data_IF_088559356535
#
_entry.id   IF_088559356535
#
_cell.length_a   1.000
_cell.length_b   1.000
_cell.length_c   1.000
_cell.angle_alpha   90.00
_cell.angle_beta   90.00
_cell.angle_gamma   90.00
#
_symmetry.space_group_name_H-M   'P 1'
#
loop_
_entity.id
_entity.type
_entity.pdbx_description
1 polymer ?
#
# COMPACT_ATOMS: atom_id res chain seq x y z
N UNK A 1 11.94 2.54 -12.32
CA UNK A 1 11.88 3.47 -11.29
C UNK A 1 9.83 2.89 -11.06
N UNK A 2 8.97 3.40 -9.90
CA UNK A 2 8.29 3.10 -9.11
C UNK A 2 6.89 4.34 -10.00
N UNK A 3 6.03 3.91 -10.32
CA UNK A 3 4.98 4.90 -10.83
C UNK A 3 4.24 5.59 -9.79
N UNK A 4 4.87 6.93 -9.01
CA UNK A 4 4.38 7.69 -7.97
C UNK A 4 2.66 7.94 -7.83
N UNK A 5 2.40 8.35 -9.33
CA UNK A 5 1.05 8.58 -9.44
C UNK A 5 0.11 7.47 -8.93
N UNK A 6 0.17 6.51 -9.66
CA UNK A 6 -0.10 5.08 -9.62
C UNK A 6 0.11 4.80 -7.98
N UNK A 7 0.78 4.70 -7.24
CA UNK A 7 0.99 4.51 -5.63
C UNK A 7 -0.05 5.39 -5.09
N UNK A 8 0.29 6.71 -5.50
CA UNK A 8 -0.94 7.70 -4.61
C UNK A 8 -2.30 7.21 -4.64
N UNK A 9 -2.35 6.95 -6.02
CA UNK A 9 -3.98 6.62 -6.03
C UNK A 9 -4.37 5.39 -5.26
N UNK A 10 -3.79 4.19 -5.35
CA UNK A 10 -4.02 3.30 -4.80
C UNK A 10 -4.02 3.13 -3.69
N UNK A 11 -2.98 4.29 -2.89
CA UNK A 11 -2.90 4.37 -1.00
C UNK A 11 -4.16 4.85 -0.62
N UNK A 12 -4.08 6.07 -1.59
CA UNK A 12 -5.87 6.99 -1.60
C UNK A 12 -7.40 5.97 -1.93
N UNK A 13 -7.43 5.57 -2.91
CA UNK A 13 -8.35 4.55 -3.11
C UNK A 13 -8.33 3.04 -1.79
N UNK A 14 -7.46 2.68 -1.88
CA UNK A 14 -7.39 1.47 -0.68
C UNK A 14 -8.27 1.76 0.57
N UNK A 15 -7.81 2.78 1.30
CA UNK A 15 -8.13 3.67 2.28
C UNK A 15 -9.88 4.11 2.13
N UNK A 16 -10.07 4.50 0.88
CA UNK A 16 -11.40 5.30 1.48
C UNK A 16 -12.63 4.45 0.65
N UNK A 17 -12.15 3.25 0.23
CA UNK A 17 -13.11 2.30 -1.10
C UNK A 17 -13.28 1.00 -0.43
N UNK A 18 -13.94 -0.03 -1.07
CA UNK A 18 -14.24 -1.37 -1.38
C UNK A 18 -13.69 -1.87 -2.31
N UNK A 19 -13.01 -0.84 -3.33
CA UNK A 19 -12.33 -1.42 -4.67
C UNK A 19 -11.37 -0.22 -4.86
N UNK A 20 -10.06 -0.82 -5.88
CA UNK A 20 -9.78 0.49 -6.56
C UNK A 20 -9.59 0.31 -7.83
N UNK A 21 -9.70 1.31 -8.83
CA UNK A 21 -9.68 1.30 -10.05
C UNK A 21 -8.45 1.91 -10.43
N UNK A 22 -7.57 1.12 -11.45
CA UNK A 22 -6.45 1.89 -12.43
C UNK A 22 -6.74 1.40 -13.40
N UNK A 23 -6.96 2.57 -14.37
CA UNK A 23 -7.00 2.52 -15.78
C UNK A 23 -8.26 1.61 -16.23
N UNK A 24 -9.33 1.41 -15.61
CA UNK A 24 -10.28 0.95 -15.73
C UNK A 24 -10.39 -0.78 -15.37
N UNK A 25 -9.37 -1.17 -14.71
CA UNK A 25 -8.72 -2.21 -14.01
C UNK A 25 -8.92 -2.59 -12.48
N UNK A 26 -9.97 -3.48 -12.25
CA UNK A 26 -10.96 -3.08 -10.46
C UNK A 26 -10.31 -4.29 -10.03
N UNK A 27 -9.57 -3.67 -8.74
CA UNK A 27 -8.67 -4.69 -7.78
C UNK A 27 -9.83 -4.60 -6.69
N UNK A 28 -10.13 -5.72 -6.25
CA UNK A 28 -11.50 -5.59 -4.65
C UNK A 28 -10.04 -4.83 -3.72
N UNK A 29 -11.08 -4.61 -2.57
CA UNK A 29 -10.32 -4.41 -0.63
C UNK A 29 -10.55 -5.50 0.03
N UNK A 30 -9.86 -6.39 -0.21
CA UNK A 30 -9.67 -7.51 1.00
C UNK A 30 -9.35 -6.86 2.48
N UNK A 31 -9.50 -7.14 4.08
CA UNK A 31 -9.21 -7.31 5.04
C UNK A 31 -8.18 -8.48 5.16
N UNK A 32 -7.07 -8.25 5.87
CA UNK A 32 -6.16 -9.30 6.53
C UNK A 32 -6.98 -9.82 7.41
N UNK A 33 -6.38 -11.29 7.91
CA UNK A 33 -7.22 -12.02 8.67
C UNK A 33 -7.14 -11.45 10.14
N UNK A 34 -5.61 -11.04 11.13
CA UNK A 34 -5.54 -10.53 11.82
C UNK A 34 -5.77 -9.33 12.50
N UNK A 35 -5.58 -8.26 11.69
CA UNK A 35 -6.08 -7.24 12.49
C UNK A 35 -6.90 -6.39 11.03
N UNK A 36 -7.43 -7.24 10.35
CA UNK A 36 -8.85 -5.96 9.56
C UNK A 36 -8.13 -5.06 8.60
N UNK A 37 -6.76 -5.23 8.40
CA UNK A 37 -5.87 -4.00 7.52
C UNK A 37 -6.39 -4.47 6.08
N UNK A 38 -7.02 -3.17 5.72
CA UNK A 38 -7.01 -3.03 4.28
C UNK A 38 -5.91 -3.37 3.37
N UNK A 39 -6.16 -4.73 2.72
CA UNK A 39 -5.07 -4.74 1.19
C UNK A 39 -5.83 -5.07 0.14
N UNK A 40 -4.79 -4.68 -1.19
CA UNK A 40 -5.81 -5.00 -2.34
C UNK A 40 -3.91 -5.51 -3.07
N UNK A 41 -4.19 -6.21 -4.31
CA UNK A 41 -3.60 -6.11 -5.46
C UNK A 41 -3.65 -6.00 -6.48
N UNK A 42 -2.95 -5.35 -6.98
CA UNK A 42 -2.91 -4.75 -8.68
C UNK A 42 -1.67 -4.78 -9.11
N UNK A 43 -1.46 -4.66 -10.25
CA UNK A 43 -0.84 -4.19 -11.20
C UNK A 43 -0.09 -3.21 -11.73
N UNK A 44 0.87 -2.79 -11.88
CA UNK A 44 1.68 -1.49 -12.30
C UNK A 44 2.90 -1.57 -13.25
N UNK A 45 2.96 -1.49 -14.22
CA UNK A 45 3.92 -2.03 -15.53
C UNK A 45 4.46 -3.63 -15.79
N UNK A 46 3.38 -4.22 -15.78
CA UNK A 46 3.49 -5.76 -15.86
C UNK A 46 3.60 -6.43 -14.59
N UNK A 47 4.47 -5.66 -13.26
CA UNK A 47 4.25 -6.43 -12.17
C UNK A 47 3.10 -5.94 -11.38
N UNK A 48 2.81 -6.96 -10.58
CA UNK A 48 1.76 -7.69 -9.59
C UNK A 48 2.79 -6.86 -7.80
N UNK A 49 1.89 -6.00 -7.27
CA UNK A 49 2.02 -5.15 -6.26
C UNK A 49 0.73 -5.27 -5.36
N UNK A 50 1.00 -5.65 -3.91
CA UNK A 50 0.43 -5.62 -3.06
C UNK A 50 0.44 -4.30 -2.21
N UNK A 51 -0.90 -3.36 -1.98
CA UNK A 51 -1.10 -2.54 -0.97
C UNK A 51 -1.32 -3.24 0.50
N UNK A 52 -0.98 -2.58 1.60
CA UNK A 52 -1.82 -3.00 2.51
C UNK A 52 -1.32 -1.98 3.70
N UNK A 53 -2.30 -1.92 4.34
CA UNK A 53 -2.91 -0.50 5.25
C UNK A 53 -1.37 -0.57 6.78
N UNK A 54 -1.13 0.13 7.28
CA UNK A 54 0.04 -0.05 8.23
C UNK A 54 -0.39 -0.32 9.30
N UNK A 55 0.02 -1.46 10.25
CA UNK A 55 -0.64 -2.02 11.66
C UNK A 55 -0.04 -0.65 12.31
N UNK A 56 -0.83 -0.18 13.19
CA UNK A 56 -0.56 0.96 14.51
C UNK A 56 0.14 0.43 15.60
N UNK A 57 -0.40 -1.29 15.86
CA UNK A 57 0.39 -2.35 17.06
C UNK A 57 2.13 -2.53 16.70
N UNK A 58 2.24 -2.38 15.70
CA UNK A 58 3.46 -2.82 15.14
C UNK A 58 4.43 -2.12 15.81
N UNK A 59 5.76 -2.22 16.39
CA UNK A 59 7.08 -1.63 16.82
C UNK A 59 7.92 -1.18 15.69
N UNK A 60 7.74 -0.51 15.00
CA UNK A 60 7.87 -0.03 13.65
C UNK A 60 7.89 1.58 13.32
N UNK A 61 8.56 2.30 12.28
CA UNK A 61 8.55 3.56 12.62
C UNK A 61 6.88 3.68 11.81
N UNK A 62 7.26 2.82 10.75
CA UNK A 62 5.56 3.06 10.04
C UNK A 62 4.16 2.75 10.98
N UNK A 63 4.34 2.30 12.23
CA UNK A 63 3.55 1.54 13.06
C UNK A 63 3.36 2.49 14.10
N UNK A 64 4.13 3.72 14.21
CA UNK A 64 4.36 4.35 15.40
C UNK A 64 3.77 5.69 14.26
N UNK A 65 3.24 5.74 13.14
CA UNK A 65 3.24 6.97 12.49
C UNK A 65 1.31 6.73 12.36
N UNK A 66 0.95 5.44 12.00
CA UNK A 66 -0.32 4.71 12.18
C UNK A 66 -0.73 4.78 13.42
N UNK A 67 -0.02 4.40 14.49
CA UNK A 67 -1.07 4.84 15.45
C UNK A 67 -0.87 5.95 16.17
N UNK A 68 -0.31 7.16 15.72
CA UNK A 68 0.05 8.48 15.65
C UNK A 68 -1.10 9.14 15.05
N UNK A 69 -1.89 8.42 14.27
CA UNK A 69 -3.37 8.58 13.33
C UNK A 69 -3.21 9.13 11.58
N UNK A 70 -1.78 8.74 11.38
CA UNK A 70 -1.32 9.00 9.74
C UNK A 70 -1.77 7.99 9.25
N UNK A 71 -2.04 7.83 8.05
CA UNK A 71 -2.35 7.21 6.94
C UNK A 71 -1.16 6.53 6.47
N UNK A 72 -1.17 5.26 6.49
CA UNK A 72 0.17 4.44 6.27
C UNK A 72 0.00 3.31 5.16
N UNK A 73 0.42 3.10 3.95
CA UNK A 73 0.14 2.16 3.34
C UNK A 73 1.27 1.69 2.46
N UNK A 74 1.93 0.24 3.19
CA UNK A 74 3.08 0.11 2.49
C UNK A 74 2.93 -0.76 0.92
N UNK A 75 3.64 -1.21 0.06
CA UNK A 75 3.88 -1.72 -1.24
C UNK A 75 5.03 -2.44 -1.25
N UNK A 76 4.20 -3.92 -1.52
CA UNK A 76 5.42 -4.76 -1.61
C UNK A 76 5.15 -5.85 -3.18
N UNK A 77 6.32 -5.71 -3.58
CA UNK A 77 6.28 -6.51 -4.67
C UNK A 77 6.37 -7.97 -4.61
N UNK A 78 5.10 -8.10 -4.94
CA UNK A 78 4.76 -9.86 -5.09
C UNK A 78 5.47 -10.57 -5.61
N UNK A 79 6.49 -10.62 -6.43
CA UNK A 79 7.36 -11.51 -7.09
C UNK A 79 8.69 -11.57 -6.50
N UNK A 80 9.38 -10.44 -5.67
CA UNK A 80 10.20 -10.29 -4.73
C UNK A 80 10.71 -11.35 -3.29
N UNK A 81 8.77 -10.61 -2.61
CA UNK A 81 8.33 -10.76 -1.75
C UNK A 81 8.68 -10.18 -0.91
N UNK A 82 9.00 -8.30 -1.28
CA UNK A 82 9.55 -7.31 -0.85
C UNK A 82 9.14 -5.93 -0.79
N UNK A 83 9.11 -5.80 0.38
CA UNK A 83 8.48 -3.91 -0.01
C UNK A 83 9.75 -3.33 -0.19
N UNK A 84 8.53 -2.51 -1.20
CA UNK A 84 9.80 -1.24 -2.14
C UNK A 84 9.13 0.05 -2.00
N UNK A 85 8.11 0.82 -1.44
CA UNK A 85 7.93 1.78 -1.19
C UNK A 85 6.78 1.86 0.10
N UNK A 86 6.46 3.29 0.41
CA UNK A 86 5.45 3.38 1.74
C UNK A 86 4.87 4.96 1.08
N UNK A 87 3.48 4.91 1.56
CA UNK A 87 2.95 6.00 1.45
C UNK A 87 2.65 6.72 2.74
N UNK A 88 2.71 7.91 3.20
CA UNK A 88 2.39 8.54 4.51
C UNK A 88 1.66 9.74 4.34
N UNK A 89 0.32 9.52 4.84
CA UNK A 89 -0.46 11.27 3.92
C UNK A 89 -0.60 11.20 3.12
N UNK A 90 -0.45 10.55 1.71
CA UNK A 90 -0.46 10.20 0.51
C UNK A 90 1.15 10.74 -0.39
N UNK A 91 1.95 11.05 0.59
CA UNK A 91 3.65 11.31 0.02
C UNK A 91 4.18 10.04 -0.25
N UNK A 92 4.70 9.60 -1.29
CA UNK A 92 5.71 8.30 -1.67
C UNK A 92 7.15 8.59 -1.36
N UNK A 93 7.44 7.59 -0.33
CA UNK A 93 8.62 7.00 -0.35
C UNK A 93 9.04 6.03 -1.15
N UNK A 94 10.18 5.71 -1.82
CA UNK A 94 10.59 4.78 -1.91
C UNK A 94 11.73 3.83 -1.23
N UNK A 95 11.87 2.49 -1.47
CA UNK A 95 12.59 1.77 -0.87
C UNK A 95 13.88 1.66 -1.63
N UNK A 96 15.13 2.30 -1.10
CA UNK A 96 16.76 2.15 -2.07
C UNK A 96 17.06 0.39 -2.33
N UNK A 97 16.47 0.17 -3.47
CA UNK A 97 17.09 -1.50 -3.37
C UNK A 97 18.57 -1.49 -3.81
N UNK A 98 19.26 -1.32 -2.54
CA UNK A 98 20.64 -2.09 -2.25
C UNK A 98 21.16 -3.13 -3.28
#
# INVERSE_FOLDING_TARGET
MLDHAVLQSVAKQLLNNTKIDLDGKISRVTRTSSQHLRTTTFEMDGRQFQAIEQNATKPSRWGQLAREGQEVVQFKDVQTNRFVAVSVDGEITEYKQS
#
